data_IF_961020834294
#
_entry.id   IF_961020834294
#
_cell.length_a   1.000
_cell.length_b   1.000
_cell.length_c   1.000
_cell.angle_alpha   90.00
_cell.angle_beta   90.00
_cell.angle_gamma   90.00
#
_symmetry.space_group_name_H-M   'P 1'
#
loop_
_entity.id
_entity.type
_entity.pdbx_description
1 polymer ?
#
# COMPACT_ATOMS: atom_id res chain seq x y z
N UNK A 1 -35.97 18.64 5.17
CA UNK A 1 -35.54 19.54 4.78
C UNK A 1 -34.50 19.10 3.53
N UNK A 2 -35.06 19.03 2.19
CA UNK A 2 -33.96 18.22 1.11
C UNK A 2 -33.72 19.85 0.61
N UNK A 3 -32.31 19.35 0.51
CA UNK A 3 -31.62 20.98 0.03
C UNK A 3 -31.56 20.18 -1.64
N UNK A 4 -32.29 21.60 -2.01
CA UNK A 4 -32.63 21.94 -3.33
C UNK A 4 -31.60 22.24 -4.01
N UNK A 5 -30.44 22.52 -3.67
CA UNK A 5 -28.69 22.41 -4.41
C UNK A 5 -27.94 21.89 -4.04
N UNK A 6 -27.86 20.35 -3.87
CA UNK A 6 -26.80 19.89 -3.43
C UNK A 6 -25.92 19.27 -4.62
N UNK A 7 -25.33 19.18 -5.10
CA UNK A 7 -24.44 18.48 -5.97
C UNK A 7 -23.37 17.34 -5.69
N UNK A 8 -23.55 16.11 -6.46
CA UNK A 8 -22.13 15.45 -5.91
C UNK A 8 -21.77 15.22 -7.28
N UNK A 9 -20.25 15.30 -7.11
CA UNK A 9 -19.38 14.94 -8.67
C UNK A 9 -18.34 13.45 -7.93
N UNK A 10 -18.60 12.87 -8.43
CA UNK A 10 -17.53 11.47 -8.73
C UNK A 10 -16.16 12.30 -9.43
N UNK A 11 -14.86 12.28 -8.51
CA UNK A 11 -13.07 12.17 -9.12
C UNK A 11 -13.09 11.00 -9.18
N UNK A 12 -12.64 10.65 -10.53
CA UNK A 12 -11.54 9.41 -10.82
C UNK A 12 -10.44 9.47 -11.58
N UNK A 13 -9.39 8.58 -11.33
CA UNK A 13 -7.84 8.87 -11.54
C UNK A 13 -7.79 7.61 -12.37
N UNK A 14 -7.57 7.94 -13.91
CA UNK A 14 -7.06 6.41 -14.47
C UNK A 14 -5.45 6.39 -14.28
N UNK A 15 -5.40 4.86 -14.67
CA UNK A 15 -4.33 4.22 -14.03
C UNK A 15 -3.03 4.68 -14.28
N UNK A 16 -2.62 5.16 -15.43
CA UNK A 16 -1.74 6.11 -16.02
C UNK A 16 -1.50 7.01 -15.15
N UNK A 17 -2.30 7.93 -15.19
CA UNK A 17 -2.22 9.65 -13.89
C UNK A 17 -1.91 8.86 -12.81
N UNK A 18 -2.11 7.81 -12.38
CA UNK A 18 -1.89 7.49 -10.90
C UNK A 18 -0.71 7.11 -10.92
N UNK A 19 -0.14 6.53 -11.84
CA UNK A 19 1.64 6.14 -11.99
C UNK A 19 2.38 6.98 -11.96
N UNK A 20 2.23 8.23 -12.84
CA UNK A 20 2.83 9.71 -12.89
C UNK A 20 2.96 10.41 -11.52
N UNK A 21 1.61 10.23 -10.95
CA UNK A 21 1.26 11.04 -9.85
C UNK A 21 2.17 10.03 -8.44
N UNK A 22 2.12 8.42 -8.61
CA UNK A 22 3.28 8.02 -8.00
C UNK A 22 4.29 8.17 -8.35
N UNK A 23 4.88 8.40 -9.43
CA UNK A 23 6.71 8.89 -9.26
C UNK A 23 6.91 10.06 -9.06
N UNK A 24 6.09 11.13 -9.47
CA UNK A 24 6.35 12.64 -8.44
C UNK A 24 6.61 12.63 -7.22
N UNK A 25 5.16 11.95 -6.45
CA UNK A 25 5.63 11.44 -4.81
C UNK A 25 6.61 10.84 -4.65
N UNK A 26 7.27 10.09 -5.42
CA UNK A 26 8.33 9.31 -5.04
C UNK A 26 7.69 8.29 -3.64
N UNK A 27 6.23 7.46 -4.34
CA UNK A 27 5.76 6.74 -3.37
C UNK A 27 6.62 5.57 -3.60
N UNK A 28 6.81 4.66 -1.73
CA UNK A 28 7.06 3.55 -2.24
C UNK A 28 6.26 2.69 -2.31
N UNK A 29 6.90 1.26 -3.23
CA UNK A 29 5.92 0.21 -3.49
C UNK A 29 6.56 -0.62 -3.53
N UNK A 30 5.63 -1.99 -3.15
CA UNK A 30 5.95 -3.02 -3.23
C UNK A 30 6.76 -3.59 -4.32
N UNK A 31 8.19 -4.51 -4.05
CA UNK A 31 8.99 -5.17 -4.96
C UNK A 31 8.97 -6.38 -5.07
N UNK A 32 9.26 -6.85 -3.88
CA UNK A 32 9.17 -8.83 -3.31
C UNK A 32 8.63 -8.94 -2.01
N UNK A 33 7.95 -10.15 -1.94
CA UNK A 33 7.98 -10.15 -0.33
C UNK A 33 9.10 -10.40 -0.15
N UNK A 34 9.01 -9.93 1.58
CA UNK A 34 10.03 -10.06 2.75
C UNK A 34 10.43 -11.82 2.80
N UNK A 35 11.55 -12.04 2.15
CA UNK A 35 11.97 -13.54 2.34
C UNK A 35 12.92 -14.20 3.58
N UNK A 36 13.08 -12.71 3.63
CA UNK A 36 14.25 -12.65 5.03
C UNK A 36 13.51 -13.81 6.87
N UNK A 37 14.20 -14.08 7.24
CA UNK A 37 13.43 -14.83 8.45
C UNK A 37 14.05 -14.40 9.33
N UNK A 38 12.47 -13.63 10.32
CA UNK A 38 12.70 -12.37 11.47
C UNK A 38 13.60 -13.09 12.63
N UNK A 39 14.22 -12.45 12.56
CA UNK A 39 15.61 -12.52 13.38
C UNK A 39 14.94 -12.31 15.13
N UNK A 40 14.83 -13.69 15.34
CA UNK A 40 14.23 -13.13 16.87
C UNK A 40 15.37 -12.30 17.96
N UNK A 41 15.13 -11.09 18.18
CA UNK A 41 16.03 -10.61 19.06
C UNK A 41 15.42 -10.36 20.59
N UNK A 42 16.36 -10.35 21.84
CA UNK A 42 15.96 -10.42 22.93
C UNK A 42 14.64 -9.48 22.92
N UNK A 43 14.54 -8.33 22.11
CA UNK A 43 13.42 -7.22 22.32
C UNK A 43 12.48 -7.82 21.95
N UNK A 44 12.31 -9.02 20.78
CA UNK A 44 11.07 -9.74 20.63
C UNK A 44 10.84 -10.44 21.04
N UNK A 45 11.33 -11.44 21.54
CA UNK A 45 10.94 -11.34 23.11
C UNK A 45 10.02 -11.30 24.17
N UNK A 46 10.59 -10.46 24.94
CA UNK A 46 9.83 -9.35 26.01
C UNK A 46 8.47 -8.74 25.23
N UNK A 47 8.87 -8.58 24.13
CA UNK A 47 7.48 -8.28 23.51
C UNK A 47 6.11 -8.89 23.07
N UNK A 48 6.62 -10.06 22.99
CA UNK A 48 5.91 -11.03 22.70
C UNK A 48 4.24 -11.61 23.31
N UNK A 49 4.55 -10.90 24.57
CA UNK A 49 3.26 -10.93 25.66
C UNK A 49 2.26 -9.92 24.98
N UNK A 50 2.63 -8.87 24.48
CA UNK A 50 1.84 -7.50 24.59
C UNK A 50 1.07 -7.59 23.00
N UNK A 51 1.72 -8.28 22.02
CA UNK A 51 1.08 -8.74 20.64
C UNK A 51 -0.04 -9.72 21.22
N UNK A 52 -1.00 -9.64 20.41
CA UNK A 52 -2.02 -10.55 20.01
C UNK A 52 -1.51 -11.96 19.42
N UNK A 53 -2.49 -13.27 20.06
CA UNK A 53 -1.78 -14.30 19.00
C UNK A 53 -2.43 -14.37 17.38
N UNK A 54 -1.35 -14.90 16.87
CA UNK A 54 -1.78 -14.98 15.07
C UNK A 54 -2.88 -15.58 14.47
N UNK A 55 -3.63 -16.36 15.56
CA UNK A 55 -4.23 -17.22 15.04
C UNK A 55 -5.73 -16.21 15.29
N UNK A 56 -5.64 -14.99 15.96
CA UNK A 56 -6.51 -13.55 15.64
C UNK A 56 -6.63 -12.73 14.78
N UNK A 57 -5.22 -12.28 15.02
CA UNK A 57 -5.05 -11.46 13.61
C UNK A 57 -3.54 -11.74 12.93
N UNK A 58 -3.75 -12.07 11.75
CA UNK A 58 -2.76 -12.46 10.78
C UNK A 58 -1.90 -11.42 10.51
N UNK A 59 -1.09 -11.89 10.46
CA UNK A 59 0.63 -10.93 10.49
C UNK A 59 0.46 -9.91 8.99
N UNK A 60 0.22 -9.14 8.54
CA UNK A 60 0.63 -8.37 7.42
C UNK A 60 1.88 -8.71 6.72
N UNK A 61 1.68 -8.93 5.28
CA UNK A 61 3.39 -9.59 5.11
C UNK A 61 3.99 -8.05 4.79
N UNK A 62 5.40 -8.55 5.00
CA UNK A 62 6.16 -7.39 4.70
C UNK A 62 6.96 -7.42 3.57
N UNK A 63 6.84 -6.30 3.16
CA UNK A 63 8.10 -6.23 1.36
C UNK A 63 9.02 -5.39 1.39
N UNK A 64 9.93 -5.64 0.29
CA UNK A 64 11.21 -4.88 -0.41
C UNK A 64 10.23 -3.89 -0.50
N UNK A 65 10.95 -2.45 -0.39
CA UNK A 65 9.89 -1.55 -1.26
C UNK A 65 11.14 -0.26 -1.48
N UNK A 66 10.63 0.28 -2.93
CA UNK A 66 11.55 1.30 -3.68
C UNK A 66 10.56 2.29 -3.95
N UNK A 67 11.16 3.58 -4.57
CA UNK A 67 10.12 4.73 -5.01
C UNK A 67 9.62 4.08 -6.23
N UNK A 68 8.21 4.49 -6.69
CA UNK A 68 8.08 4.04 -7.96
C UNK A 68 8.24 4.92 -8.91
N UNK A 69 8.78 4.21 -9.85
CA UNK A 69 9.41 4.45 -11.07
C UNK A 69 8.45 4.24 -12.36
N UNK A 70 7.82 4.92 -13.01
CA UNK A 70 6.86 4.54 -14.62
C UNK A 70 7.48 3.57 -15.43
N UNK A 71 8.85 3.98 -15.91
CA UNK A 71 9.80 2.80 -16.70
C UNK A 71 9.78 1.80 -16.06
N UNK A 72 9.93 1.24 -14.97
CA UNK A 72 10.22 0.13 -14.12
C UNK A 72 8.84 -0.35 -13.49
N UNK A 73 8.38 -0.25 -14.41
CA UNK A 73 6.08 -1.15 -13.62
C UNK A 73 6.58 -2.47 -13.62
N UNK A 74 7.48 -3.15 -14.37
CA UNK A 74 7.40 -4.87 -14.49
C UNK A 74 8.37 -4.99 -12.99
N UNK A 75 9.01 -4.60 -12.21
CA UNK A 75 9.52 -4.39 -11.34
C UNK A 75 9.30 -4.44 -10.18
N UNK A 76 7.65 -4.07 -9.93
CA UNK A 76 7.13 -4.06 -8.98
C UNK A 76 5.81 -4.79 -9.04
N UNK A 77 5.88 -5.20 -7.96
CA UNK A 77 4.95 -6.40 -7.12
C UNK A 77 3.05 -5.73 -7.66
N UNK A 78 2.82 -6.14 -9.01
CA UNK A 78 1.74 -5.58 -9.77
C UNK A 78 0.98 -6.88 -9.92
N UNK A 79 0.10 -7.46 -8.85
CA UNK A 79 -0.75 -8.19 -8.86
C UNK A 79 -2.08 -8.18 -9.76
N UNK A 80 -2.57 -6.89 -9.30
CA UNK A 80 -4.17 -6.55 -10.46
C UNK A 80 -3.47 -4.91 -10.15
N UNK A 81 -3.96 -4.55 -11.71
CA UNK A 81 -3.68 -2.91 -11.44
C UNK A 81 -4.87 -1.96 -11.24
N UNK A 82 -6.25 -2.29 -10.89
CA UNK A 82 -7.20 -1.76 -9.94
C UNK A 82 -7.04 -1.34 -8.67
N UNK A 83 -6.67 -2.60 -8.18
CA UNK A 83 -5.93 -2.57 -6.20
C UNK A 83 -4.26 -2.28 -5.90
N UNK A 84 -3.57 -2.39 -7.10
CA UNK A 84 -2.17 -1.81 -7.23
C UNK A 84 -1.91 -0.41 -6.10
N UNK A 85 -2.85 0.39 -5.99
CA UNK A 85 -3.27 1.66 -5.46
C UNK A 85 -3.98 1.99 -4.97
N UNK A 86 -3.93 1.75 -4.04
CA UNK A 86 -5.18 1.45 -2.33
C UNK A 86 -5.65 2.83 -2.30
N UNK A 87 -7.42 2.31 -2.17
CA UNK A 87 -7.88 3.82 -2.27
C UNK A 87 -7.73 4.76 -0.85
N UNK A 88 -6.70 4.64 0.11
CA UNK A 88 -6.14 6.00 0.64
C UNK A 88 -4.91 6.67 0.07
N UNK A 89 -3.89 5.82 -0.66
CA UNK A 89 -3.08 6.49 -1.86
C UNK A 89 -3.63 6.94 -2.82
N UNK A 90 -4.83 6.61 -3.95
CA UNK A 90 -5.28 7.03 -4.57
C UNK A 90 -6.45 8.56 -4.31
N UNK A 91 -6.63 8.71 -2.52
CA UNK A 91 -7.55 10.13 -2.69
C UNK A 91 -6.24 10.97 -2.02
N UNK A 92 -4.83 10.57 -1.99
CA UNK A 92 -3.89 11.44 -1.71
C UNK A 92 -3.09 12.02 -2.79
N UNK A 93 -3.28 11.00 -3.99
CA UNK A 93 -3.10 11.82 -5.43
C UNK A 93 -4.04 12.41 -5.99
#
# INVERSE_FOLDING_TARGET
VKDEKLYYVKVHMPFEVLCTYAEVLHIKMPIQPNDLATQSSAYSCFTRHFYPSEDVITKEPDFFTAPFRKDQLNCFYVKDKEKFFTPAMRSRM
#
